data_IF_301614582504
#
_entry.id   IF_301614582504
#
_cell.length_a   1.000
_cell.length_b   1.000
_cell.length_c   1.000
_cell.angle_alpha   90.00
_cell.angle_beta   90.00
_cell.angle_gamma   90.00
#
_symmetry.space_group_name_H-M   'P 1'
#
loop_
_entity.id
_entity.type
_entity.pdbx_description
1 polymer ?
#
# COMPACT_ATOMS: atom_id res chain seq x y z
N UNK A 1 37.95 19.88 26.14
CA UNK A 1 37.42 20.53 24.76
C UNK A 1 36.41 19.05 24.73
N UNK A 2 35.28 19.34 24.69
CA UNK A 2 34.31 17.94 24.96
C UNK A 2 33.82 18.09 23.30
N UNK A 3 33.53 17.46 22.49
CA UNK A 3 33.66 17.20 21.01
C UNK A 3 31.85 17.68 20.89
N UNK A 4 31.25 17.76 20.04
CA UNK A 4 29.62 18.15 19.74
C UNK A 4 28.98 17.08 19.76
N UNK A 5 27.50 16.69 20.24
CA UNK A 5 27.07 15.15 20.48
C UNK A 5 26.19 15.61 18.97
N UNK A 6 26.32 14.68 18.19
CA UNK A 6 25.85 14.71 16.52
C UNK A 6 24.18 14.73 16.99
N UNK A 7 23.37 15.25 16.74
CA UNK A 7 21.80 15.53 17.01
C UNK A 7 21.15 13.91 16.48
N UNK A 8 20.46 12.87 17.89
CA UNK A 8 20.05 11.77 17.26
C UNK A 8 18.75 11.99 16.17
N UNK A 9 19.28 11.72 14.87
CA UNK A 9 18.00 11.87 14.17
C UNK A 9 17.21 10.72 14.54
N UNK A 10 15.98 10.54 15.22
CA UNK A 10 14.99 9.69 14.85
C UNK A 10 14.48 9.65 13.86
N UNK A 11 14.92 7.69 13.01
CA UNK A 11 14.06 7.74 12.04
C UNK A 11 12.89 7.27 12.57
N UNK A 12 11.52 7.71 13.03
CA UNK A 12 10.36 7.14 12.75
C UNK A 12 10.18 6.42 11.18
N UNK A 13 10.14 5.24 10.85
CA UNK A 13 9.92 4.79 10.16
C UNK A 13 8.41 4.53 9.67
N UNK A 14 7.42 4.83 10.89
CA UNK A 14 5.51 5.09 11.08
C UNK A 14 5.96 6.45 11.50
N UNK A 15 5.28 7.03 10.54
CA UNK A 15 4.77 8.37 10.25
C UNK A 15 3.19 8.63 10.83
N UNK A 16 2.37 7.98 10.14
CA UNK A 16 1.01 7.18 10.47
C UNK A 16 0.26 5.94 10.45
N UNK A 17 0.46 5.50 11.47
CA UNK A 17 -0.25 4.10 11.35
C UNK A 17 -1.72 3.73 10.74
N UNK A 18 -2.51 5.12 11.41
CA UNK A 18 -4.04 4.56 10.93
C UNK A 18 -4.22 4.58 8.79
N UNK A 19 -3.51 5.26 8.83
CA UNK A 19 -3.61 5.62 7.20
C UNK A 19 -3.02 4.30 6.49
N UNK A 20 -1.70 3.98 6.91
CA UNK A 20 -0.98 2.47 6.53
C UNK A 20 -1.88 1.14 6.98
N UNK A 21 -2.54 0.90 7.87
CA UNK A 21 -3.84 -0.31 8.47
C UNK A 21 -5.11 0.20 7.84
N UNK A 22 -5.34 1.22 7.20
CA UNK A 22 -6.90 1.35 6.29
C UNK A 22 -6.09 0.94 4.69
N UNK A 23 -5.34 1.54 4.16
CA UNK A 23 -4.52 1.45 2.79
C UNK A 23 -4.34 -0.18 2.98
N UNK A 24 -3.60 -0.87 4.12
CA UNK A 24 -3.41 -1.89 3.75
C UNK A 24 -4.68 -3.49 3.93
N UNK A 25 -5.40 -2.89 4.86
CA UNK A 25 -6.55 -3.60 5.29
C UNK A 25 -7.29 -3.87 3.68
N UNK A 26 -7.52 -2.44 2.99
CA UNK A 26 -8.53 -2.49 1.79
C UNK A 26 -8.11 -3.23 0.88
N UNK A 27 -6.54 -3.13 0.93
CA UNK A 27 -5.93 -3.96 -0.31
C UNK A 27 -6.09 -5.56 -0.12
N UNK A 28 -5.88 -6.04 1.35
CA UNK A 28 -6.46 -7.29 1.94
C UNK A 28 -7.40 -7.38 1.62
N UNK A 29 -8.82 -6.81 1.76
CA UNK A 29 -10.20 -7.04 1.80
C UNK A 29 -10.50 -7.38 0.14
N UNK A 30 -10.08 -6.58 -0.77
CA UNK A 30 -9.75 -7.05 -2.33
C UNK A 30 -9.37 -8.35 -2.84
N UNK A 31 -8.04 -8.27 -2.10
CA UNK A 31 -7.06 -9.50 -2.69
C UNK A 31 -7.96 -10.80 -2.20
N UNK A 32 -8.49 -10.71 -0.85
CA UNK A 32 -9.98 -11.68 -0.08
C UNK A 32 -10.95 -12.37 -1.24
N UNK A 33 -11.78 -11.06 -1.11
CA UNK A 33 -12.48 -10.87 -2.41
C UNK A 33 -12.38 -11.14 -3.52
N UNK A 34 -11.10 -10.94 -4.14
CA UNK A 34 -10.78 -11.65 -5.80
C UNK A 34 -10.51 -13.36 -5.67
N UNK A 35 -10.15 -13.37 -4.17
CA UNK A 35 -9.49 -14.67 -4.06
C UNK A 35 -10.89 -15.69 -4.08
N UNK A 36 -12.09 -15.39 -3.16
CA UNK A 36 -13.28 -16.11 -2.91
C UNK A 36 -13.71 -16.29 -4.56
N UNK A 37 -13.77 -15.07 -5.35
CA UNK A 37 -14.53 -15.16 -6.38
C UNK A 37 -13.83 -15.97 -7.37
N UNK A 38 -12.54 -16.21 -7.50
CA UNK A 38 -11.89 -17.44 -8.10
C UNK A 38 -12.05 -18.48 -7.59
N UNK A 39 -12.00 -19.01 -6.54
CA UNK A 39 -11.96 -20.63 -5.75
C UNK A 39 -13.30 -20.67 -5.91
N UNK A 40 -14.39 -19.32 -5.92
CA UNK A 40 -15.56 -20.04 -6.02
C UNK A 40 -16.33 -20.45 -7.48
N UNK A 41 -16.26 -19.77 -8.61
CA UNK A 41 -16.33 -19.62 -9.34
C UNK A 41 -15.49 -20.83 -10.35
N UNK A 42 -14.56 -21.10 -9.35
CA UNK A 42 -13.50 -22.67 -10.24
C UNK A 42 -13.80 -23.76 -9.40
N UNK A 43 -14.75 -23.70 -8.25
CA UNK A 43 -15.77 -25.09 -7.44
C UNK A 43 -16.67 -24.97 -8.34
N UNK A 44 -17.71 -24.04 -8.83
CA UNK A 44 -18.75 -24.02 -9.54
C UNK A 44 -18.89 -24.56 -10.44
N UNK A 45 -17.60 -24.28 -12.01
CA UNK A 45 -17.15 -24.71 -12.79
C UNK A 45 -16.91 -26.02 -12.49
N UNK A 46 -15.84 -26.46 -11.50
CA UNK A 46 -16.02 -28.03 -11.13
C UNK A 46 -17.06 -28.44 -11.55
N UNK A 47 -18.22 -28.60 -10.27
CA UNK A 47 -19.33 -28.73 -9.91
C UNK A 47 -20.14 -29.03 -11.60
N UNK A 48 -20.16 -27.96 -12.08
CA UNK A 48 -20.73 -28.16 -13.07
C UNK A 48 -20.42 -29.10 -14.36
N UNK A 49 -19.11 -29.12 -14.45
CA UNK A 49 -18.34 -30.19 -15.42
C UNK A 49 -18.39 -31.78 -15.05
N UNK A 50 -18.26 -32.12 -13.38
CA UNK A 50 -18.58 -33.24 -12.91
C UNK A 50 -19.88 -33.64 -13.19
N UNK A 51 -20.95 -32.86 -12.93
CA UNK A 51 -22.11 -33.07 -13.55
C UNK A 51 -22.97 -33.46 -14.67
N UNK A 52 -22.32 -32.57 -15.31
CA UNK A 52 -22.20 -32.63 -17.22
C UNK A 52 -21.95 -33.90 -17.72
N UNK A 53 -20.71 -34.51 -17.06
CA UNK A 53 -20.25 -35.73 -18.08
C UNK A 53 -20.15 -36.52 -17.11
N UNK A 54 -21.04 -36.65 -16.20
CA UNK A 54 -20.75 -37.78 -15.13
C UNK A 54 -20.13 -38.43 -14.14
N UNK A 55 -18.96 -37.53 -14.50
CA UNK A 55 -17.72 -37.50 -13.61
C UNK A 55 -17.41 -38.04 -12.24
N UNK A 56 -19.21 -37.34 -11.65
CA UNK A 56 -18.58 -37.27 -10.22
C UNK A 56 -18.12 -38.28 -9.14
N UNK A 57 -18.62 -39.88 -10.09
CA UNK A 57 -18.06 -40.71 -9.28
C UNK A 57 -16.71 -41.42 -9.71
N UNK A 58 -15.80 -40.65 -10.79
CA UNK A 58 -14.50 -40.77 -11.39
C UNK A 58 -13.70 -40.40 -10.37
N UNK A 59 -12.80 -41.08 -9.28
CA UNK A 59 -12.53 -40.41 -8.60
C UNK A 59 -10.82 -39.97 -8.68
N UNK A 60 -10.40 -40.27 -9.91
CA UNK A 60 -9.10 -39.87 -10.55
C UNK A 60 -9.53 -38.05 -10.47
N UNK A 61 -10.89 -37.86 -11.59
CA UNK A 61 -11.05 -36.92 -11.98
C UNK A 61 -11.79 -35.65 -10.66
N UNK A 62 -12.59 -36.11 -9.82
CA UNK A 62 -12.84 -35.38 -8.36
C UNK A 62 -10.99 -35.16 -7.47
N UNK A 63 -10.32 -36.16 -7.47
CA UNK A 63 -9.35 -35.94 -6.98
C UNK A 63 -7.71 -34.90 -7.88
N UNK A 64 -8.58 -34.96 -9.01
CA UNK A 64 -7.58 -33.87 -9.68
C UNK A 64 -7.60 -32.70 -9.14
N UNK A 65 -9.13 -32.30 -9.33
CA UNK A 65 -9.35 -30.87 -9.11
C UNK A 65 -9.37 -30.52 -7.43
N UNK A 66 -9.41 -31.61 -6.77
CA UNK A 66 -9.92 -31.03 -5.20
C UNK A 66 -8.62 -31.01 -5.02
N UNK A 67 -7.53 -31.25 -5.28
CA UNK A 67 -5.72 -31.18 -4.98
C UNK A 67 -5.43 -29.58 -6.27
N UNK A 68 -5.99 -29.28 -6.94
CA UNK A 68 -5.59 -27.97 -8.20
C UNK A 68 -5.93 -26.98 -7.48
N UNK A 69 -7.88 -27.02 -6.27
CA UNK A 69 -7.76 -26.01 -5.69
C UNK A 69 -7.25 -26.17 -4.61
N UNK A 70 -7.05 -27.06 -3.81
CA UNK A 70 -6.16 -26.90 -2.51
C UNK A 70 -4.77 -26.04 -2.97
N UNK A 71 -4.48 -26.40 -4.06
CA UNK A 71 -2.72 -26.08 -4.20
C UNK A 71 -3.00 -24.48 -4.52
N UNK A 72 -4.08 -24.06 -4.92
CA UNK A 72 -4.21 -22.64 -5.74
C UNK A 72 -4.83 -21.91 -4.59
N UNK A 73 -5.21 -22.46 -3.53
CA UNK A 73 -5.38 -22.02 -2.18
C UNK A 73 -4.31 -21.49 -1.22
N UNK A 74 -3.36 -22.48 -1.38
CA UNK A 74 -2.10 -22.48 -0.34
C UNK A 74 -1.53 -21.48 -1.45
N UNK A 75 -1.18 -21.42 -2.29
CA UNK A 75 -0.29 -20.30 -3.89
C UNK A 75 -0.94 -19.02 -2.95
N UNK A 76 -2.34 -18.56 -2.81
CA UNK A 76 -3.10 -17.27 -2.63
C UNK A 76 -2.62 -16.78 -0.58
N UNK A 77 -2.75 -17.90 -0.21
CA UNK A 77 -2.21 -17.92 1.19
C UNK A 77 -0.75 -17.26 1.47
N UNK A 78 -0.19 -17.75 0.49
CA UNK A 78 1.85 -17.72 0.79
C UNK A 78 1.66 -15.69 0.08
N UNK A 79 0.91 -15.30 -0.87
CA UNK A 79 0.83 -13.94 -1.08
C UNK A 79 0.68 -12.68 -0.36
N UNK A 80 0.02 -13.54 0.72
CA UNK A 80 -0.57 -12.35 1.77
C UNK A 80 0.72 -11.72 2.14
N UNK A 81 1.66 -12.35 2.65
CA UNK A 81 2.91 -11.51 2.97
C UNK A 81 3.32 -10.49 2.09
N UNK A 82 3.37 -10.78 0.90
CA UNK A 82 3.74 -10.22 -0.32
C UNK A 82 2.67 -8.62 -0.51
N UNK A 83 1.94 -8.93 -0.58
CA UNK A 83 0.74 -8.43 -0.59
C UNK A 83 0.61 -7.10 0.67
N UNK A 84 0.80 -7.37 1.52
CA UNK A 84 1.14 -6.55 2.97
C UNK A 84 2.52 -5.97 2.89
N UNK A 85 3.37 -6.54 1.95
CA UNK A 85 4.59 -5.75 2.13
C UNK A 85 4.61 -4.58 1.22
N UNK A 86 3.86 -4.89 -0.18
CA UNK A 86 3.73 -4.22 -1.46
C UNK A 86 2.89 -2.72 -0.67
N UNK A 87 1.70 -2.87 -0.36
CA UNK A 87 0.73 -2.36 0.82
C UNK A 87 1.82 -1.30 1.77
N UNK A 88 2.57 -1.71 2.53
CA UNK A 88 3.25 -0.78 3.68
C UNK A 88 4.11 0.13 2.68
N UNK A 89 4.90 -0.66 1.27
CA UNK A 89 6.00 -0.02 0.77
C UNK A 89 5.12 1.16 -0.10
N UNK A 90 4.10 0.79 -0.25
CA UNK A 90 3.74 2.07 -1.53
C UNK A 90 2.69 3.42 -0.24
N UNK A 91 2.46 2.80 0.44
CA UNK A 91 1.51 3.83 1.92
C UNK A 91 2.94 4.93 2.51
N UNK A 92 3.88 3.84 1.96
CA UNK A 92 5.10 4.57 2.69
C UNK A 92 5.95 5.83 2.37
N UNK A 93 5.67 5.49 0.55
CA UNK A 93 5.58 6.84 -0.93
C UNK A 93 5.05 7.91 -0.51
N UNK A 94 3.80 7.89 -0.17
CA UNK A 94 3.00 8.98 -0.13
C UNK A 94 3.19 9.84 1.73
N UNK A 95 3.10 8.60 2.46
CA UNK A 95 2.23 9.28 3.76
C UNK A 95 3.53 9.88 4.42
N UNK A 96 4.93 9.49 4.22
CA UNK A 96 5.84 10.42 4.72
C UNK A 96 6.21 11.80 3.86
N UNK A 97 6.18 12.07 2.77
CA UNK A 97 5.56 13.00 1.60
C UNK A 97 4.40 14.10 2.54
N UNK A 98 3.29 13.51 2.36
CA UNK A 98 2.45 14.28 2.86
C UNK A 98 2.61 14.80 4.29
N UNK A 99 2.83 14.54 5.25
CA UNK A 99 3.83 15.17 6.76
C UNK A 99 4.42 16.53 6.15
N UNK A 100 5.60 16.01 5.30
CA UNK A 100 6.47 17.24 5.36
C UNK A 100 5.62 18.46 5.04
N UNK A 101 5.00 18.38 3.69
CA UNK A 101 4.24 19.00 2.66
C UNK A 101 2.80 19.78 3.73
N UNK A 102 1.98 19.18 4.82
CA UNK A 102 1.21 19.44 5.50
C UNK A 102 2.23 20.77 6.77
N UNK A 103 3.55 20.00 7.39
CA UNK A 103 4.26 20.93 8.23
C UNK A 103 4.27 22.47 7.80
N UNK A 104 4.71 22.50 6.11
CA UNK A 104 4.93 23.25 5.35
C UNK A 104 4.27 24.44 5.31
N UNK A 105 3.06 23.66 4.89
CA UNK A 105 1.39 24.48 4.60
C UNK A 105 0.91 24.98 5.94
N UNK A 106 1.37 24.19 6.97
CA UNK A 106 0.98 25.19 8.78
C UNK A 106 1.57 26.26 8.57
N UNK A 107 3.45 26.28 8.29
CA UNK A 107 4.13 27.55 8.39
C UNK A 107 3.95 28.66 7.31
N UNK A 108 3.60 28.26 6.49
CA UNK A 108 2.88 29.73 5.46
C UNK A 108 1.50 30.10 5.78
N UNK A 109 0.71 29.22 6.84
CA UNK A 109 -0.51 29.34 7.24
C UNK A 109 -0.64 30.82 8.31
N UNK A 110 1.07 30.79 9.27
CA UNK A 110 1.51 31.21 10.30
C UNK A 110 2.12 32.83 9.68
N UNK A 111 2.17 33.07 8.35
CA UNK A 111 2.80 34.06 7.48
C UNK A 111 4.28 33.79 7.72
N UNK A 112 4.91 32.60 7.94
CA UNK A 112 6.55 32.28 7.44
C UNK A 112 6.30 31.67 6.36
N UNK A 113 6.87 32.64 5.64
CA UNK A 113 7.03 32.18 4.06
C UNK A 113 8.80 31.83 3.60
N UNK A 114 9.43 31.32 4.30
CA UNK A 114 10.65 30.98 4.20
C UNK A 114 10.77 29.67 4.45
N UNK A 115 10.06 28.89 3.69
CA UNK A 115 9.81 27.12 3.51
C UNK A 115 10.50 26.44 2.37
N UNK A 116 10.93 25.49 2.21
CA UNK A 116 11.62 24.88 1.26
C UNK A 116 11.47 23.26 1.79
N UNK A 117 10.50 23.03 1.29
CA UNK A 117 9.79 21.59 0.71
C UNK A 117 10.55 20.37 0.01
N UNK A 118 12.07 19.33 0.79
CA UNK A 118 12.28 18.54 -0.11
C UNK A 118 11.64 17.25 0.22
N UNK A 119 11.66 16.54 -1.00
CA UNK A 119 11.39 15.03 -1.34
C UNK A 119 11.91 14.13 -1.30
N UNK A 120 12.30 12.92 -1.26
CA UNK A 120 13.58 11.89 -2.09
C UNK A 120 12.56 11.67 -3.03
N UNK A 121 13.93 10.92 -3.75
CA UNK A 121 13.79 10.35 -5.19
C UNK A 121 12.33 9.20 -4.91
N UNK A 122 11.88 9.70 -5.77
CA UNK A 122 10.47 8.44 -5.59
C UNK A 122 9.91 7.92 -5.40
N UNK A 123 9.52 9.56 -4.11
CA UNK A 123 8.56 9.76 -3.18
C UNK A 123 6.98 10.06 -4.68
N UNK A 124 5.90 10.53 -3.76
CA UNK A 124 4.53 10.00 -5.05
C UNK A 124 4.45 11.81 -4.77
N UNK A 125 5.11 12.56 -3.84
CA UNK A 125 4.31 14.07 -3.72
C UNK A 125 5.08 15.11 -4.29
N UNK A 126 6.33 14.60 -5.08
CA UNK A 126 7.32 15.57 -5.87
C UNK A 126 7.29 16.94 -6.20
N UNK A 127 6.03 16.74 -6.78
CA UNK A 127 5.18 18.08 -8.18
C UNK A 127 4.67 18.72 -6.74
N UNK A 128 3.31 18.35 -5.77
CA UNK A 128 2.80 18.91 -5.07
C UNK A 128 3.84 19.87 -4.34
N UNK A 129 5.49 19.15 -3.57
CA UNK A 129 5.82 20.13 -2.89
C UNK A 129 6.74 20.59 -3.73
N UNK A 130 7.21 20.78 -4.77
CA UNK A 130 7.46 21.89 -5.77
C UNK A 130 6.79 23.06 -6.10
N UNK A 131 4.76 22.72 -6.44
CA UNK A 131 4.28 23.39 -6.04
C UNK A 131 4.28 24.07 -4.90
N UNK A 132 4.33 23.45 -3.69
CA UNK A 132 4.29 24.50 -2.29
C UNK A 132 4.98 25.34 -2.39
N UNK A 133 6.20 24.88 -3.01
CA UNK A 133 7.34 26.09 -2.72
C UNK A 133 7.62 26.82 -3.50
N UNK A 134 6.92 26.80 -4.58
CA UNK A 134 6.48 28.42 -5.63
C UNK A 134 5.22 29.17 -5.36
N UNK A 135 4.26 28.32 -4.33
CA UNK A 135 3.38 29.23 -3.73
C UNK A 135 4.01 29.85 -2.42
N UNK A 136 5.36 29.72 -1.32
CA UNK A 136 6.15 30.33 -0.39
C UNK A 136 6.97 31.06 -1.20
N UNK A 137 7.41 30.65 -2.46
CA UNK A 137 8.29 31.94 -3.04
C UNK A 137 7.34 32.85 -3.52
N UNK A 138 6.37 32.85 -3.74
CA UNK A 138 5.51 34.08 -4.46
C UNK A 138 4.95 34.90 -3.36
N UNK A 139 4.39 34.00 -2.15
CA UNK A 139 3.66 34.86 -0.62
C UNK A 139 5.12 35.75 -0.19
N UNK A 140 6.14 35.40 -0.31
CA UNK A 140 7.51 36.19 -0.04
C UNK A 140 8.15 37.26 -0.56
N UNK A 141 7.55 36.89 -1.64
CA UNK A 141 7.54 38.39 -2.57
C UNK A 141 6.27 39.30 -2.04
N UNK A 142 5.23 39.40 -1.93
CA UNK A 142 3.97 39.99 -1.32
C UNK A 142 3.63 40.50 -0.06
N UNK A 143 3.84 39.87 0.86
CA UNK A 143 4.48 39.98 2.06
C UNK A 143 6.26 40.78 2.38
#
# INVERSE_FOLDING_TARGET
>A
MTAPKRPYRRRQFIVNRPLQFRFVSIMLAMFAALTVLMLGGMYFALWMTLYTFDLLRDPVMVSLFTTTELILALEFVLLIPLVIWIGIWLTHKVAGPLVRIRAALAMLAEGRFNVQVTLRKGDALIELAEDVNRLAGALRRRG
#
